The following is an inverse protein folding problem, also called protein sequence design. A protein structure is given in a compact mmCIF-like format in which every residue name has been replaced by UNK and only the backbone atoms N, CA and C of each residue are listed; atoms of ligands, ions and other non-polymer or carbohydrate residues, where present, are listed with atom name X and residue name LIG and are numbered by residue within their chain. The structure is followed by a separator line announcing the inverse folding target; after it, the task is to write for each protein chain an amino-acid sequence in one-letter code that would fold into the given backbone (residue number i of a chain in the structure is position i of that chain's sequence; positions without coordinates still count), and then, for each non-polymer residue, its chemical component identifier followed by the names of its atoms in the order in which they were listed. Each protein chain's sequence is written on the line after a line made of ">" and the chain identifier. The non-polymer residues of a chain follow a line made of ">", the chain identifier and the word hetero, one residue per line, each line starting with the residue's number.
data_IF_268948475894
#
_entry.id   IF_268948475894
#
_cell.length_a   1.000
_cell.length_b   1.000
_cell.length_c   1.000
_cell.angle_alpha   90.00
_cell.angle_beta   90.00
_cell.angle_gamma   90.00
#
_symmetry.space_group_name_H-M   'P 1'
#
loop_
_entity.id
_entity.type
_entity.pdbx_description
1 polymer ?
#
# COMPACT_ATOMS: atom_id res chain seq x y z
N UNK A 1 -6.64 -47.09 8.38
CA UNK A 1 -5.14 -46.75 9.01
C UNK A 1 -5.20 -46.09 10.40
N UNK A 2 -4.79 -46.10 11.24
CA UNK A 2 -4.72 -45.22 11.76
C UNK A 2 -3.72 -43.61 11.83
N UNK A 3 -4.73 -42.69 12.30
CA UNK A 3 -4.21 -41.52 12.11
C UNK A 3 -3.84 -40.96 13.04
N UNK A 4 -2.27 -40.36 13.50
CA UNK A 4 -1.73 -39.66 14.26
C UNK A 4 -1.39 -38.63 14.22
N UNK A 5 -1.74 -37.68 15.37
CA UNK A 5 -1.25 -36.18 15.68
C UNK A 5 -0.06 -36.21 16.47
N UNK A 6 1.40 -35.87 15.70
CA UNK A 6 2.71 -36.11 16.75
C UNK A 6 2.95 -34.83 16.98
N UNK A 7 3.48 -34.83 17.92
CA UNK A 7 3.74 -33.15 18.91
C UNK A 7 5.16 -33.63 18.51
N UNK A 8 6.11 -33.16 18.26
CA UNK A 8 7.67 -32.61 18.43
C UNK A 8 8.21 -31.58 19.13
N UNK A 9 9.38 -31.98 19.74
CA UNK A 9 10.00 -30.78 20.82
C UNK A 9 11.03 -30.32 19.85
N UNK A 10 11.33 -29.16 18.91
CA UNK A 10 12.08 -28.65 18.16
C UNK A 10 13.20 -27.78 18.97
N UNK A 11 14.29 -28.53 19.39
CA UNK A 11 15.66 -27.81 19.49
C UNK A 11 17.09 -27.82 18.54
N UNK A 12 18.02 -26.47 18.25
CA UNK A 12 18.56 -26.44 17.18
C UNK A 12 19.15 -27.31 16.64
N UNK A 13 19.34 -28.94 17.56
CA UNK A 13 19.99 -29.82 16.93
C UNK A 13 19.27 -30.96 17.08
N UNK A 14 18.23 -31.19 17.53
CA UNK A 14 17.33 -32.08 17.50
C UNK A 14 15.85 -32.44 17.82
N UNK A 15 15.16 -32.99 16.70
CA UNK A 15 13.77 -33.08 17.09
C UNK A 15 13.14 -34.14 17.93
N UNK A 16 12.67 -34.03 19.02
CA UNK A 16 12.07 -35.25 20.17
C UNK A 16 10.29 -35.31 19.89
N UNK A 17 10.56 -36.49 19.57
CA UNK A 17 8.93 -36.79 19.56
C UNK A 17 8.20 -36.70 21.02
N UNK A 18 7.56 -35.95 21.24
CA UNK A 18 6.80 -35.57 23.21
C UNK A 18 5.42 -36.22 23.32
N UNK A 19 4.74 -36.02 21.89
CA UNK A 19 3.51 -36.91 21.93
C UNK A 19 2.69 -37.58 20.73
N UNK A 20 1.79 -38.31 21.05
CA UNK A 20 1.33 -38.78 20.18
C UNK A 20 0.00 -39.06 20.13
N UNK A 21 -1.35 -38.12 19.94
CA UNK A 21 -2.46 -38.50 19.74
C UNK A 21 -3.18 -39.20 18.37
N UNK A 22 -4.14 -40.40 18.95
CA UNK A 22 -4.83 -40.94 17.78
C UNK A 22 -6.20 -39.98 17.76
N UNK A 23 -6.38 -39.89 16.45
CA UNK A 23 -7.35 -39.00 15.60
C UNK A 23 -8.83 -39.75 14.96
N UNK A 24 -9.48 -39.62 15.37
CA UNK A 24 -11.17 -40.11 15.21
C UNK A 24 -11.06 -40.13 13.47
N UNK A 25 -10.38 -39.72 12.75
CA UNK A 25 -10.72 -39.36 11.33
C UNK A 25 -9.46 -38.42 10.10
N UNK A 26 -9.49 -38.47 9.05
CA UNK A 26 -8.63 -38.19 8.16
C UNK A 26 -8.41 -36.85 8.37
N UNK A 27 -7.23 -36.31 8.89
CA UNK A 27 -7.03 -34.38 8.72
C UNK A 27 -6.66 -34.27 7.24
N UNK A 28 -7.60 -32.98 6.88
CA UNK A 28 -7.43 -32.64 5.51
C UNK A 28 -6.76 -31.09 5.58
N UNK A 29 -7.26 -30.58 7.08
CA UNK A 29 -6.17 -29.25 7.38
C UNK A 29 -6.23 -29.39 8.97
N UNK A 30 -5.20 -28.60 9.31
CA UNK A 30 -5.13 -28.05 10.45
C UNK A 30 -4.37 -26.78 10.96
N UNK A 31 -4.58 -26.36 12.16
CA UNK A 31 -4.17 -25.24 12.59
C UNK A 31 -3.99 -25.68 14.25
N UNK A 32 -2.55 -24.59 14.70
CA UNK A 32 -2.13 -24.89 15.78
C UNK A 32 -1.91 -23.59 16.31
N UNK A 33 -2.54 -23.17 17.73
CA UNK A 33 -1.59 -22.00 19.01
C UNK A 33 -1.30 -23.01 20.27
N UNK A 34 -2.18 -22.77 21.58
CA UNK A 34 -2.11 -23.44 22.40
C UNK A 34 -2.78 -24.93 22.12
N UNK A 35 -3.73 -25.08 21.66
CA UNK A 35 -4.68 -26.07 20.80
C UNK A 35 -4.64 -26.31 19.83
N UNK A 36 -5.24 -27.30 19.39
CA UNK A 36 -5.21 -27.82 17.77
C UNK A 36 -6.48 -28.14 17.41
N UNK A 37 -6.65 -27.27 16.32
CA UNK A 37 -7.74 -27.65 15.94
C UNK A 37 -7.32 -28.38 14.32
N UNK A 38 -8.19 -29.73 14.18
CA UNK A 38 -8.24 -30.28 13.04
C UNK A 38 -9.23 -30.48 12.00
N UNK A 39 -9.63 -30.02 11.04
CA UNK A 39 -10.63 -30.50 9.58
C UNK A 39 -10.66 -32.00 9.32
N UNK A 40 -11.48 -32.84 9.32
CA UNK A 40 -11.41 -33.95 8.33
C UNK A 40 -12.79 -33.73 7.35
N UNK A 41 -12.66 -34.58 6.65
CA UNK A 41 -14.19 -34.79 5.93
C UNK A 41 -15.78 -34.24 6.08
N UNK A 42 -15.59 -34.73 7.62
CA UNK A 42 -17.00 -34.43 8.15
C UNK A 42 -17.08 -33.92 9.55
N UNK A 43 -15.90 -33.01 9.74
CA UNK A 43 -15.67 -32.72 11.14
C UNK A 43 -14.65 -31.93 11.49
N UNK A 44 -14.97 -30.64 12.40
CA UNK A 44 -13.61 -29.89 13.32
C UNK A 44 -14.01 -30.36 14.15
N UNK A 45 -12.22 -30.67 14.91
CA UNK A 45 -11.90 -31.87 16.03
C UNK A 45 -11.00 -30.80 16.82
N UNK A 46 -11.44 -30.14 18.39
CA UNK A 46 -10.30 -29.79 18.89
C UNK A 46 -9.79 -31.28 19.95
N UNK A 47 -7.82 -30.64 19.53
CA UNK A 47 -7.20 -31.01 20.38
C UNK A 47 -6.56 -30.49 20.97
N UNK A 48 -6.94 -31.03 22.69
CA UNK A 48 -5.98 -30.22 23.93
C UNK A 48 -4.56 -30.80 23.95
N UNK A 49 -3.50 -30.00 23.22
CA UNK A 49 -1.92 -31.24 22.92
C UNK A 49 -1.45 -31.38 24.78
N UNK A 50 -1.97 -30.62 26.00
CA UNK A 50 -1.23 -31.03 27.00
C UNK A 50 -2.18 -32.41 27.94
N UNK A 51 -3.41 -32.38 27.85
CA UNK A 51 -4.39 -33.56 27.86
C UNK A 51 -4.34 -34.76 27.10
N UNK A 52 -4.49 -34.38 25.94
CA UNK A 52 -4.48 -35.41 24.92
C UNK A 52 -5.64 -36.05 24.77
N UNK A 53 -6.54 -35.19 24.77
CA UNK A 53 -8.13 -35.50 24.76
C UNK A 53 -8.70 -34.66 23.45
N UNK A 54 -9.31 -35.30 22.80
CA UNK A 54 -9.68 -34.89 21.38
C UNK A 54 -11.34 -34.84 21.62
N UNK A 55 -12.21 -33.44 21.35
CA UNK A 55 -13.76 -33.79 21.10
C UNK A 55 -14.36 -33.44 19.93
N UNK A 56 -15.37 -33.47 19.66
CA UNK A 56 -16.00 -32.56 18.61
C UNK A 56 -16.24 -30.95 18.50
N UNK A 57 -15.69 -30.32 17.77
CA UNK A 57 -16.27 -28.84 17.63
C UNK A 57 -17.93 -28.75 16.91
N UNK A 58 -17.57 -29.21 15.38
CA UNK A 58 -19.17 -29.61 14.76
C UNK A 58 -18.80 -30.12 13.81
N UNK A 59 -19.91 -30.44 13.06
CA UNK A 59 -20.06 -31.48 11.84
C UNK A 59 -19.33 -30.44 10.66
N UNK A 60 -18.85 -30.84 9.77
CA UNK A 60 -19.41 -30.28 8.71
C UNK A 60 -20.23 -30.49 7.10
N UNK A 61 -20.97 -30.01 6.85
CA UNK A 61 -22.02 -30.01 6.01
C UNK A 61 -21.89 -29.44 4.67
N UNK A 62 -20.64 -28.51 4.55
CA UNK A 62 -20.36 -27.42 3.50
C UNK A 62 -20.15 -28.16 2.40
N UNK A 63 -19.88 -27.64 0.93
CA UNK A 63 -19.56 -28.36 -0.20
C UNK A 63 -18.18 -28.12 -0.86
N UNK A 64 -17.35 -27.25 0.15
CA UNK A 64 -16.42 -27.16 0.12
C UNK A 64 -15.60 -28.15 0.05
N UNK A 65 -14.42 -29.10 -0.81
CA UNK A 65 -14.14 -30.31 -1.14
C UNK A 65 -13.32 -30.25 0.32
N UNK A 66 -12.38 -28.88 0.08
CA UNK A 66 -11.38 -28.61 1.26
C UNK A 66 -11.45 -27.53 2.57
N UNK A 67 -11.96 -27.92 3.80
CA UNK A 67 -11.69 -26.98 4.53
C UNK A 67 -10.58 -26.42 4.71
N UNK A 68 -11.33 -24.96 5.18
CA UNK A 68 -9.68 -24.01 5.84
C UNK A 68 -9.86 -23.36 7.49
N UNK A 69 -8.72 -23.49 7.68
CA UNK A 69 -8.50 -23.22 9.23
C UNK A 69 -7.59 -22.46 9.14
N UNK A 70 -7.64 -21.17 9.93
CA UNK A 70 -6.99 -20.06 10.56
C UNK A 70 -6.80 -19.53 11.47
N UNK A 71 -5.63 -19.43 12.57
CA UNK A 71 -5.95 -18.96 13.95
C UNK A 71 -6.39 -17.33 13.76
N UNK A 72 -7.37 -17.38 14.63
CA UNK A 72 -7.61 -15.60 14.12
C UNK A 72 -7.55 -15.06 15.88
N UNK A 73 -7.22 -15.05 16.95
CA UNK A 73 -6.46 -14.63 18.12
C UNK A 73 -6.13 -16.01 19.33
N UNK A 74 -5.96 -15.81 20.08
CA UNK A 74 -5.79 -16.26 21.24
C UNK A 74 -7.23 -17.37 21.38
N UNK A 75 -6.84 -18.81 21.63
CA UNK A 75 -8.13 -19.46 21.82
C UNK A 75 -9.75 -19.20 20.91
N UNK A 76 -8.94 -18.65 19.66
CA UNK A 76 -10.09 -18.29 18.76
C UNK A 76 -9.92 -18.87 17.37
N UNK A 77 -10.63 -19.62 16.58
CA UNK A 77 -10.01 -19.67 15.17
C UNK A 77 -11.21 -19.73 14.34
N UNK A 78 -10.83 -19.33 13.04
CA UNK A 78 -11.43 -18.96 11.95
C UNK A 78 -11.47 -20.34 10.74
N UNK A 79 -13.11 -20.85 10.64
CA UNK A 79 -13.52 -22.04 10.10
C UNK A 79 -14.52 -22.19 9.05
N UNK A 80 -14.10 -22.08 7.98
CA UNK A 80 -15.02 -22.52 6.96
C UNK A 80 -16.36 -23.36 7.18
N UNK A 81 -17.19 -22.82 7.29
CA UNK A 81 -18.41 -23.38 7.73
C UNK A 81 -19.81 -23.41 6.47
N UNK A 82 -20.73 -24.20 7.10
CA UNK A 82 -21.41 -24.48 5.61
C UNK A 82 -22.32 -23.28 5.41
N UNK A 83 -22.38 -23.07 3.89
CA UNK A 83 -23.04 -22.00 3.00
C UNK A 83 -22.55 -21.02 3.02
N UNK A 84 -21.23 -21.27 2.99
CA UNK A 84 -19.92 -19.96 2.40
C UNK A 84 -19.94 -19.14 3.62
N UNK A 85 -20.31 -19.78 5.00
CA UNK A 85 -19.98 -19.31 6.54
C UNK A 85 -18.44 -18.96 6.76
N UNK A 86 -17.69 -17.97 7.48
CA UNK A 86 -16.94 -18.45 8.23
C UNK A 86 -16.80 -17.91 9.49
N UNK A 87 -17.22 -18.90 10.46
CA UNK A 87 -17.18 -19.30 11.49
C UNK A 87 -15.94 -19.28 12.81
N UNK A 88 -16.39 -18.11 13.58
CA UNK A 88 -15.11 -17.91 14.72
C UNK A 88 -15.85 -19.13 15.71
N UNK A 89 -14.34 -19.84 15.93
CA UNK A 89 -15.07 -20.88 17.53
C UNK A 89 -13.84 -20.96 18.14
N UNK A 90 -14.04 -21.00 19.69
CA UNK A 90 -12.69 -21.09 20.49
C UNK A 90 -12.41 -22.86 20.43
N UNK A 91 -11.64 -23.17 21.63
CA UNK A 91 -11.11 -24.56 21.27
C UNK A 91 -11.95 -25.33 22.00
N UNK A 92 -13.59 -24.96 22.89
CA UNK A 92 -14.67 -25.81 22.81
C UNK A 92 -15.82 -25.73 21.99
N UNK A 93 -15.67 -25.14 20.97
CA UNK A 93 -16.34 -25.12 19.85
C UNK A 93 -17.26 -23.82 20.00
N UNK A 94 -17.58 -23.47 21.16
CA UNK A 94 -18.39 -21.79 21.36
C UNK A 94 -18.24 -21.10 20.20
N UNK A 95 -18.83 -20.06 19.90
CA UNK A 95 -18.58 -19.23 18.81
C UNK A 95 -19.30 -17.67 19.93
N UNK A 96 -18.25 -16.83 20.22
CA UNK A 96 -18.57 -15.82 20.58
C UNK A 96 -19.04 -14.35 19.27
N UNK A 97 -18.81 -14.69 18.12
CA UNK A 97 -19.05 -13.75 17.27
C UNK A 97 -20.13 -14.32 16.10
N UNK A 98 -20.96 -13.35 15.59
CA UNK A 98 -21.90 -13.98 14.70
C UNK A 98 -20.70 -13.96 13.43
N UNK A 99 -20.98 -15.24 12.32
CA UNK A 99 -20.61 -15.81 11.00
C UNK A 99 -20.14 -14.52 10.05
N UNK A 100 -19.39 -14.62 9.26
CA UNK A 100 -19.15 -13.97 8.08
C UNK A 100 -19.60 -14.53 7.05
N UNK A 101 -20.52 -14.01 6.39
CA UNK A 101 -20.65 -14.46 4.94
C UNK A 101 -19.59 -14.60 4.12
N UNK A 102 -19.05 -15.39 3.39
CA UNK A 102 -17.62 -15.44 2.45
C UNK A 102 -18.58 -15.63 1.13
N UNK A 103 -17.33 -15.90 0.27
CA UNK A 103 -17.60 -16.43 -1.35
C UNK A 103 -17.90 -18.10 -1.15
N UNK A 104 -18.47 -18.62 -2.38
CA UNK A 104 -19.02 -20.23 -2.38
C UNK A 104 -17.63 -21.12 -2.93
N UNK A 105 -17.00 -20.18 -4.29
CA UNK A 105 -15.46 -20.86 -4.54
C UNK A 105 -14.28 -20.88 -3.40
N UNK A 106 -14.27 -20.69 -1.91
CA UNK A 106 -13.41 -19.98 -1.37
C UNK A 106 -11.93 -20.84 -1.46
N UNK A 107 -10.55 -20.45 -1.60
CA UNK A 107 -9.60 -21.23 -2.33
C UNK A 107 -9.14 -21.02 -0.75
N UNK A 108 -8.66 -20.14 -0.30
CA UNK A 108 -7.78 -19.66 0.78
C UNK A 108 -8.95 -18.92 1.85
N UNK A 109 -8.45 -19.06 3.09
CA UNK A 109 -9.01 -17.96 4.20
C UNK A 109 -8.21 -17.69 5.55
N UNK A 110 -7.35 -16.46 5.55
CA UNK A 110 -6.47 -15.92 6.41
C UNK A 110 -7.23 -14.71 7.15
N UNK A 111 -6.54 -14.95 8.04
CA UNK A 111 -7.05 -13.64 9.40
C UNK A 111 -5.43 -12.80 9.76
N UNK A 112 -5.75 -11.62 10.19
CA UNK A 112 -4.70 -10.90 10.70
C UNK A 112 -5.43 -9.69 11.55
N UNK A 113 -5.10 -9.42 13.11
CA UNK A 113 -6.12 -8.91 13.80
C UNK A 113 -7.32 -8.74 13.67
N UNK A 114 -8.31 -8.07 13.53
CA UNK A 114 -9.73 -7.97 13.47
C UNK A 114 -10.12 -8.36 11.56
N UNK A 115 -9.24 -8.17 10.85
CA UNK A 115 -9.57 -8.44 9.68
C UNK A 115 -9.30 -9.45 8.75
N UNK A 116 -10.11 -10.33 8.65
CA UNK A 116 -10.90 -11.25 7.81
C UNK A 116 -10.29 -11.43 6.08
N UNK A 117 -9.47 -12.67 5.43
CA UNK A 117 -9.12 -12.08 4.14
C UNK A 117 -9.68 -13.33 3.62
N UNK A 118 -10.44 -13.38 2.84
CA UNK A 118 -10.83 -14.78 1.95
C UNK A 118 -10.96 -14.44 0.22
N UNK A 119 -10.02 -15.17 0.19
CA UNK A 119 -9.78 -15.81 -1.76
C UNK A 119 -10.01 -16.86 -1.89
N UNK A 120 -11.18 -16.09 -3.75
CA UNK A 120 -11.74 -17.10 -4.07
C UNK A 120 -10.76 -16.94 -5.46
N UNK A 121 -11.72 -17.47 -6.67
CA UNK A 121 -10.38 -17.57 -7.93
C UNK A 121 -10.87 -16.12 -8.77
N UNK A 122 -11.74 -15.65 -8.28
CA UNK A 122 -11.59 -14.15 -8.96
C UNK A 122 -11.69 -12.74 -8.12
N UNK A 123 -11.37 -12.72 -6.98
CA UNK A 123 -11.94 -12.08 -5.96
C UNK A 123 -10.82 -12.46 -4.56
N UNK A 124 -10.22 -11.68 -4.35
CA UNK A 124 -9.71 -11.41 -2.21
C UNK A 124 -10.67 -9.94 -2.04
N UNK A 125 -11.52 -10.59 -1.17
CA UNK A 125 -12.43 -9.96 -0.13
C UNK A 125 -11.81 -9.64 1.20
N UNK A 126 -11.84 -8.66 1.57
CA UNK A 126 -11.45 -8.14 2.87
C UNK A 126 -12.54 -7.84 4.19
N UNK A 127 -12.90 -8.30 4.83
CA UNK A 127 -13.90 -8.59 6.22
C UNK A 127 -13.08 -8.13 7.27
N UNK A 128 -14.02 -7.16 8.01
CA UNK A 128 -13.98 -6.61 8.90
C UNK A 128 -14.86 -7.82 10.17
N UNK A 129 -13.92 -8.32 11.25
CA UNK A 129 -14.81 -9.43 12.22
C UNK A 129 -15.63 -8.22 13.22
N UNK A 130 -14.73 -7.09 13.44
CA UNK A 130 -15.50 -6.09 14.23
C UNK A 130 -16.81 -5.44 13.76
N UNK A 131 -16.40 -5.26 12.59
CA UNK A 131 -18.32 -4.40 11.87
C UNK A 131 -18.87 -5.71 11.22
N UNK A 132 -18.06 -7.07 11.17
CA UNK A 132 -19.10 -7.91 10.72
C UNK A 132 -19.72 -7.40 9.21
N UNK A 133 -18.59 -7.24 8.47
CA UNK A 133 -18.98 -6.55 6.97
C UNK A 133 -17.54 -6.93 6.01
N UNK A 134 -17.69 -6.70 4.71
CA UNK A 134 -16.76 -6.81 3.86
C UNK A 134 -16.38 -5.34 3.59
N UNK A 135 -15.26 -5.29 4.28
CA UNK A 135 -14.61 -3.84 3.71
C UNK A 135 -13.69 -3.18 2.60
N UNK A 136 -13.91 -4.47 1.44
CA UNK A 136 -12.86 -4.47 0.73
C UNK A 136 -12.82 -5.40 -0.01
N UNK A 137 -12.80 -5.42 -1.73
CA UNK A 137 -12.83 -6.47 -2.78
C UNK A 137 -11.72 -5.69 -3.39
N UNK A 138 -10.35 -6.73 -3.62
CA UNK A 138 -9.45 -6.72 -4.77
C UNK A 138 -9.78 -7.80 -5.92
N UNK A 139 -9.92 -7.35 -7.03
CA UNK A 139 -9.75 -8.36 -7.99
C UNK A 139 -8.65 -8.99 -8.43
N UNK A 140 -8.74 -10.48 -8.48
CA UNK A 140 -7.93 -11.50 -9.15
C UNK A 140 -8.52 -12.67 -9.68
N UNK A 141 -7.99 -12.71 -10.63
CA UNK A 141 -8.33 -12.99 -11.52
C UNK A 141 -7.67 -14.39 -11.64
N UNK A 142 -8.43 -15.80 -11.80
CA UNK A 142 -7.42 -17.06 -12.36
C UNK A 142 -6.73 -17.35 -11.13
N UNK A 143 -7.06 -17.10 -9.75
CA UNK A 143 -6.38 -17.84 -8.61
C UNK A 143 -6.34 -18.96 -8.25
N UNK A 144 -5.30 -19.88 -8.18
CA UNK A 144 -5.64 -21.39 -7.97
C UNK A 144 -4.78 -21.82 -6.63
N UNK A 145 -4.08 -21.22 -5.85
CA UNK A 145 -3.18 -21.26 -5.02
C UNK A 145 -3.01 -19.65 -4.26
N UNK A 146 -3.34 -19.98 -2.56
CA UNK A 146 -3.08 -18.74 -2.28
C UNK A 146 -2.04 -18.77 -0.69
N UNK A 147 -1.36 -18.14 -0.30
CA UNK A 147 -0.78 -18.24 1.48
C UNK A 147 -0.40 -16.82 1.88
N UNK A 148 -0.32 -17.29 2.93
CA UNK A 148 -0.27 -16.16 3.97
C UNK A 148 1.34 -16.03 4.65
N UNK A 149 2.13 -14.88 4.59
CA UNK A 149 3.33 -14.74 4.88
C UNK A 149 3.17 -14.94 7.04
N UNK A 150 4.52 -15.71 7.42
CA UNK A 150 3.88 -15.87 8.63
C UNK A 150 3.98 -14.85 9.55
N UNK A 151 4.77 -13.24 9.14
CA UNK A 151 4.16 -12.39 9.86
C UNK A 151 2.60 -11.45 9.58
N UNK A 152 1.90 -12.49 8.88
CA UNK A 152 0.65 -12.09 8.35
C UNK A 152 0.70 -10.72 7.51
N UNK A 153 1.93 -10.23 7.16
CA UNK A 153 1.78 -8.73 6.60
C UNK A 153 1.91 -8.82 5.04
N UNK A 154 1.64 -10.45 4.65
CA UNK A 154 1.69 -10.66 2.63
C UNK A 154 1.02 -11.86 2.36
N UNK A 155 0.22 -11.66 1.39
CA UNK A 155 -0.72 -12.65 0.97
C UNK A 155 0.00 -12.91 -0.68
N UNK A 156 0.07 -14.34 -0.28
CA UNK A 156 0.55 -14.83 -2.13
C UNK A 156 -0.09 -15.18 -2.73
N UNK A 157 -0.36 -15.16 -3.84
CA UNK A 157 -1.39 -15.73 -4.61
C UNK A 157 -0.94 -16.27 -5.86
N UNK A 158 -0.65 -17.27 -6.25
CA UNK A 158 -0.83 -18.06 -7.21
C UNK A 158 -1.80 -17.99 -8.53
N UNK A 159 -1.73 -16.94 -9.67
CA UNK A 159 -2.30 -16.49 -10.72
C UNK A 159 -2.22 -17.49 -11.79
N UNK A 160 -3.40 -18.36 -12.64
CA UNK A 160 -2.82 -19.09 -13.88
C UNK A 160 -2.86 -18.14 -15.03
N UNK A 161 -2.75 -17.36 -16.07
CA UNK A 161 -2.84 -16.93 -17.34
C UNK A 161 -3.34 -17.91 -18.47
N UNK A 162 -4.89 -18.02 -19.31
CA UNK A 162 -5.19 -19.05 -19.75
C UNK A 162 -4.13 -18.88 -21.20
N UNK A 163 -4.12 -17.13 -21.33
CA UNK A 163 -3.95 -16.64 -22.70
C UNK A 163 -2.02 -16.82 -23.22
N UNK A 164 -1.14 -17.05 -21.87
CA UNK A 164 0.42 -17.46 -22.06
C UNK A 164 0.41 -18.81 -21.72
N UNK A 165 -0.48 -18.95 -20.95
CA UNK A 165 -0.52 -20.56 -20.10
C UNK A 165 0.65 -20.78 -19.36
N UNK A 166 0.73 -19.57 -18.09
CA UNK A 166 1.92 -19.21 -17.39
C UNK A 166 1.18 -18.75 -16.14
N UNK A 167 1.62 -19.68 -14.82
CA UNK A 167 1.81 -18.78 -13.45
C UNK A 167 2.12 -18.03 -13.38
N UNK A 168 1.88 -17.25 -12.31
CA UNK A 168 1.90 -15.53 -11.94
C UNK A 168 2.27 -15.93 -10.25
N UNK A 169 3.00 -15.31 -9.43
CA UNK A 169 2.45 -14.93 -8.05
C UNK A 169 2.03 -13.55 -7.98
N UNK A 170 0.77 -13.05 -7.57
CA UNK A 170 0.38 -12.01 -7.34
C UNK A 170 0.90 -12.08 -5.73
N UNK A 171 1.27 -10.56 -5.01
CA UNK A 171 1.60 -10.13 -3.45
C UNK A 171 0.51 -9.34 -3.29
N UNK A 172 -0.39 -9.18 -2.35
CA UNK A 172 -1.24 -8.62 -1.72
C UNK A 172 -0.55 -8.18 -0.31
N UNK A 173 -0.46 -6.77 -0.20
CA UNK A 173 0.00 -6.27 0.99
C UNK A 173 -0.52 -4.86 1.45
N UNK A 174 -0.60 -4.58 2.69
CA UNK A 174 -0.96 -3.34 3.03
C UNK A 174 -0.25 -2.32 2.55
N UNK A 175 -0.96 -1.46 1.91
CA UNK A 175 -0.53 0.15 1.26
C UNK A 175 -0.14 0.95 2.48
N UNK A 176 1.33 1.34 2.46
CA UNK A 176 1.64 2.34 2.76
C UNK A 176 1.37 3.71 2.60
N UNK A 177 0.87 4.22 3.73
CA UNK A 177 0.09 5.21 4.04
C UNK A 177 0.77 6.57 3.17
N UNK A 178 2.11 6.81 3.07
CA UNK A 178 2.65 7.58 2.33
C UNK A 178 2.07 7.70 0.69
N UNK A 179 2.02 6.03 0.32
CA UNK A 179 1.58 5.63 -1.10
C UNK A 179 0.13 6.31 -0.82
N UNK A 180 -0.48 6.06 -0.36
CA UNK A 180 -2.10 6.52 -0.11
C UNK A 180 -1.95 7.65 -0.43
N UNK A 181 -1.06 8.74 0.65
CA UNK A 181 -1.53 10.35 0.66
C UNK A 181 -0.69 10.56 -0.04
N UNK A 182 0.17 10.11 -1.26
CA UNK A 182 0.38 10.26 -2.31
C UNK A 182 -0.72 10.34 -3.53
N UNK A 183 -1.17 9.21 -3.91
CA UNK A 183 -2.11 9.26 -4.43
C UNK A 183 -3.75 10.45 -4.26
N UNK A 184 -4.00 10.38 -3.38
CA UNK A 184 -5.01 11.50 -2.88
C UNK A 184 -4.55 12.67 -3.24
N UNK A 185 -3.33 13.31 -3.15
CA UNK A 185 -2.87 14.79 -3.63
C UNK A 185 -2.92 14.59 -4.77
N UNK A 186 -2.38 13.77 -5.22
CA UNK A 186 -2.50 13.62 -6.79
C UNK A 186 -3.66 13.74 -7.99
N UNK A 187 -4.57 13.03 -6.86
CA UNK A 187 -6.40 12.98 -7.33
C UNK A 187 -6.10 14.34 -6.71
N UNK A 188 -5.84 15.28 -6.31
CA UNK A 188 -6.92 16.33 -5.74
C UNK A 188 -7.70 16.67 -4.26
N UNK A 189 -7.91 15.25 -3.73
CA UNK A 189 -8.22 15.02 -2.98
C UNK A 189 -7.73 15.49 -1.58
N UNK A 190 -7.43 17.04 -1.47
CA UNK A 190 -6.48 17.75 0.02
C UNK A 190 -7.86 17.40 1.08
N UNK A 191 -8.69 17.83 0.87
CA UNK A 191 -9.36 17.53 1.98
C UNK A 191 -9.24 16.13 3.25
N UNK A 192 -9.23 14.88 2.42
CA UNK A 192 -8.66 13.57 2.41
C UNK A 192 -7.30 13.25 3.25
N UNK A 193 -6.07 14.24 2.85
CA UNK A 193 -4.99 13.75 3.18
C UNK A 193 -4.75 14.95 4.16
N UNK A 194 -5.27 15.96 4.69
CA UNK A 194 -5.25 16.68 5.40
C UNK A 194 -4.80 16.01 6.62
N UNK A 195 -5.60 15.35 7.79
CA UNK A 195 -5.50 14.93 8.58
C UNK A 195 -4.29 13.71 8.69
N UNK A 196 -4.75 12.64 7.84
CA UNK A 196 -3.03 11.63 7.63
C UNK A 196 -1.93 12.30 7.67
N UNK A 197 -1.64 13.37 7.09
CA UNK A 197 -0.66 14.18 7.22
C UNK A 197 -0.15 15.14 8.14
N UNK A 198 -0.94 15.64 8.68
CA UNK A 198 -0.90 16.10 10.40
C UNK A 198 -0.63 15.28 11.48
N UNK A 199 -0.98 14.07 11.28
CA UNK A 199 -0.96 13.23 12.59
C UNK A 199 0.47 12.63 12.19
N UNK A 200 0.87 12.19 11.05
CA UNK A 200 2.21 11.66 10.76
C UNK A 200 3.53 13.00 11.06
N UNK A 201 2.99 14.11 10.74
CA UNK A 201 3.49 15.00 11.18
C UNK A 201 3.84 15.39 12.95
N UNK A 202 2.83 15.54 13.38
CA UNK A 202 2.75 15.52 14.54
C UNK A 202 3.66 14.42 15.18
N UNK A 203 3.35 13.09 14.80
CA UNK A 203 3.96 12.21 15.32
C UNK A 203 5.57 12.51 15.00
N UNK A 204 6.00 12.80 13.96
CA UNK A 204 8.04 13.07 13.50
C UNK A 204 7.98 14.25 14.98
N UNK A 205 7.27 15.29 15.44
CA UNK A 205 7.68 16.06 15.73
C UNK A 205 7.73 15.74 17.11
N UNK A 206 7.29 15.04 17.51
CA UNK A 206 7.23 13.86 18.98
C UNK A 206 8.77 13.28 19.02
N UNK A 207 8.29 12.49 17.97
CA UNK A 207 9.78 11.99 18.32
C UNK A 207 10.72 12.45 17.83
N UNK A 208 10.84 13.71 17.56
CA UNK A 208 12.62 14.48 17.73
C UNK A 208 12.41 15.20 18.69
N UNK A 209 11.66 15.53 19.57
CA UNK A 209 11.41 16.02 20.85
C UNK A 209 11.67 14.60 22.41
N UNK A 210 11.27 13.91 21.92
CA UNK A 210 11.22 12.62 23.20
C UNK A 210 12.74 11.90 23.13
N UNK A 211 13.76 11.87 22.03
CA UNK A 211 15.32 11.55 22.00
C UNK A 211 15.37 11.63 20.88
N UNK A 212 16.56 11.84 20.21
CA UNK A 212 17.63 11.84 19.03
C UNK A 212 18.05 10.37 19.18
N UNK A 213 17.53 9.84 17.51
CA UNK A 213 18.42 8.20 17.39
C UNK A 213 19.53 8.42 18.09
N UNK A 214 20.14 7.63 18.59
CA UNK A 214 21.48 7.19 19.35
C UNK A 214 22.48 6.59 18.43
N UNK A 215 22.19 5.53 17.91
CA UNK A 215 22.84 4.30 16.75
C UNK A 215 22.54 4.58 15.79
N UNK A 216 23.46 4.89 14.55
CA UNK A 216 24.07 4.87 13.40
C UNK A 216 22.81 4.70 12.43
N UNK A 217 22.18 3.59 12.89
CA UNK A 217 21.22 2.85 12.30
C UNK A 217 19.86 3.44 12.08
N UNK A 218 19.35 3.67 13.44
CA UNK A 218 18.59 4.20 14.31
C UNK A 218 18.22 5.26 13.18
N UNK A 219 19.27 6.38 13.24
CA UNK A 219 19.33 7.66 12.47
C UNK A 219 19.19 7.97 10.84
N UNK A 220 19.71 6.18 10.47
CA UNK A 220 19.03 5.86 9.26
C UNK A 220 18.06 5.88 8.84
N UNK A 221 17.16 5.37 9.87
CA UNK A 221 15.42 4.74 9.41
C UNK A 221 15.05 5.94 9.75
N UNK A 222 15.11 6.68 10.80
CA UNK A 222 14.59 7.94 11.08
C UNK A 222 14.70 9.28 9.70
N UNK A 223 15.87 8.95 9.42
CA UNK A 223 16.31 10.55 8.51
C UNK A 223 15.22 10.17 7.13
N UNK A 224 15.08 8.97 6.60
CA UNK A 224 14.30 8.01 5.53
C UNK A 224 12.89 8.41 5.92
N UNK A 225 12.36 8.11 7.42
CA UNK A 225 11.32 8.33 7.22
C UNK A 225 10.72 9.87 7.66
N UNK A 226 11.53 10.84 7.83
CA UNK A 226 11.76 12.49 7.94
C UNK A 226 11.38 12.92 6.49
N UNK A 227 12.10 12.24 5.85
CA UNK A 227 12.51 13.20 4.38
C UNK A 227 10.81 12.36 3.44
N UNK A 228 10.16 11.48 3.71
CA UNK A 228 9.19 10.79 3.02
C UNK A 228 7.79 11.71 3.78
N UNK A 229 7.75 11.97 5.07
CA UNK A 229 6.98 13.28 5.88
C UNK A 229 6.85 14.50 5.05
N UNK A 230 8.18 15.13 4.69
CA UNK A 230 8.52 16.51 4.62
C UNK A 230 8.41 16.09 3.07
N UNK A 231 8.54 15.33 2.09
CA UNK A 231 8.48 15.27 0.28
C UNK A 231 6.66 15.81 0.81
N UNK A 232 5.73 14.20 1.31
CA UNK A 232 4.38 14.38 0.97
C UNK A 232 3.90 15.75 1.54
N UNK A 233 4.28 16.25 2.79
CA UNK A 233 4.07 17.60 3.07
C UNK A 233 4.20 19.04 1.93
N UNK A 234 5.14 18.89 1.34
CA UNK A 234 5.68 19.96 0.50
C UNK A 234 4.82 19.77 -1.01
N UNK A 235 4.44 18.34 -1.10
CA UNK A 235 3.56 18.14 -2.02
C UNK A 235 2.05 18.98 -2.34
N UNK A 236 1.61 18.37 -0.46
CA UNK A 236 0.45 18.76 -0.05
C UNK A 236 0.14 20.16 -0.07
N UNK A 237 1.64 21.49 0.51
CA UNK A 237 0.98 22.91 0.46
C UNK A 237 1.34 23.04 -1.10
N UNK A 238 2.24 22.49 -1.58
CA UNK A 238 2.32 23.08 -3.28
C UNK A 238 0.81 23.11 -3.70
N UNK A 239 0.35 21.61 -4.10
CA UNK A 239 -1.25 21.48 -3.96
C UNK A 239 -1.88 22.36 -3.53
N UNK A 240 -2.05 23.12 -2.32
CA UNK A 240 -2.65 24.06 -2.13
C UNK A 240 -2.85 25.40 -1.76
N UNK A 241 -1.77 25.94 -3.25
CA UNK A 241 -1.19 27.59 -3.09
C UNK A 241 -0.60 27.96 -2.45
N UNK A 242 -0.01 26.87 -1.32
CA UNK A 242 1.09 27.71 -0.26
C UNK A 242 2.54 27.47 -0.63
N UNK A 243 2.59 27.94 -1.55
CA UNK A 243 4.42 28.08 -1.55
C UNK A 243 5.58 28.47 -1.40
N UNK A 244 5.02 29.35 -0.39
CA UNK A 244 6.25 29.63 0.73
C UNK A 244 6.48 28.46 1.87
N UNK A 245 5.49 27.95 1.96
CA UNK A 245 5.60 26.75 2.95
C UNK A 245 6.13 25.20 2.57
N UNK A 246 4.98 24.97 1.02
CA UNK A 246 6.07 24.17 0.36
C UNK A 246 7.40 24.43 0.20
N UNK A 247 7.98 25.36 -0.06
CA UNK A 247 9.44 25.47 -0.22
C UNK A 247 10.45 24.75 1.07
N UNK A 248 9.75 25.13 2.47
CA UNK A 248 10.46 24.50 3.44
C UNK A 248 10.90 23.06 3.76
N UNK A 249 9.86 22.62 3.18
CA UNK A 249 9.06 21.07 3.55
C UNK A 249 10.65 20.49 2.04
N UNK A 250 10.00 21.11 0.94
CA UNK A 250 11.18 20.60 -0.19
C UNK A 250 12.51 20.54 0.04
N UNK A 251 12.88 21.50 0.22
CA UNK A 251 14.03 21.54 1.55
C UNK A 251 14.86 20.01 2.17
N UNK A 252 14.19 20.40 3.05
CA UNK A 252 14.12 19.19 3.84
C UNK A 252 14.18 17.61 3.41
N UNK A 253 13.36 17.48 1.86
CA UNK A 253 12.72 16.40 1.57
C UNK A 253 13.85 15.59 1.08
N UNK A 254 13.51 14.13 0.31
CA UNK A 254 13.96 13.79 -0.63
C UNK A 254 13.26 13.83 -1.95
N UNK A 255 12.40 15.04 -2.27
CA UNK A 255 11.94 15.03 -3.52
C UNK A 255 12.51 15.01 -4.59
N UNK A 256 12.53 14.13 -5.72
CA UNK A 256 12.97 14.14 -7.13
C UNK A 256 12.03 15.34 -7.68
N UNK A 257 13.03 16.21 -8.39
CA UNK A 257 12.34 17.30 -9.11
C UNK A 257 11.92 17.39 -10.28
N UNK A 258 12.67 15.82 -11.32
CA UNK A 258 11.41 15.32 -11.78
C UNK A 258 10.11 15.00 -11.51
N UNK A 259 9.86 14.45 -10.69
CA UNK A 259 8.42 14.45 -9.84
C UNK A 259 7.83 15.48 -10.04
N UNK A 260 7.89 16.55 -9.99
CA UNK A 260 7.43 18.23 -9.90
C UNK A 260 7.06 18.28 -11.45
N UNK A 261 8.62 18.34 -12.55
CA UNK A 261 8.42 18.95 -14.06
C UNK A 261 7.93 17.55 -14.78
N UNK A 262 7.31 16.21 -14.22
CA UNK A 262 6.26 15.77 -15.21
C UNK A 262 4.69 16.33 -14.93
N UNK A 263 4.77 16.46 -13.78
CA UNK A 263 3.53 17.00 -13.44
C UNK A 263 2.58 17.79 -13.74
N UNK A 264 4.02 19.05 -13.91
CA UNK A 264 3.39 20.22 -13.80
C UNK A 264 4.29 21.02 -15.29
N UNK A 265 4.45 20.16 -16.44
CA UNK A 265 5.07 20.29 -17.84
C UNK A 265 3.96 21.99 -18.43
N UNK A 266 3.12 22.13 -18.43
CA UNK A 266 2.62 23.65 -18.07
C UNK A 266 3.32 24.90 -17.52
N UNK A 267 3.62 24.07 -16.38
CA UNK A 267 4.79 25.61 -15.78
C UNK A 267 5.90 25.91 -16.19
N UNK A 268 6.62 24.94 -17.17
CA UNK A 268 7.59 25.07 -17.97
C UNK A 268 7.13 26.55 -18.91
N UNK A 269 8.53 26.97 -19.02
CA UNK A 269 8.26 28.45 -20.11
C UNK A 269 7.97 27.83 -21.74
N UNK A 270 7.67 28.90 -22.13
CA UNK A 270 6.66 28.74 -23.64
C UNK A 270 7.92 27.84 -24.23
N UNK A 271 7.63 27.17 -25.35
CA UNK A 271 8.38 26.39 -26.27
C UNK A 271 9.24 24.92 -25.49
N UNK A 272 9.30 24.83 -24.22
CA UNK A 272 10.03 23.63 -23.79
C UNK A 272 8.72 22.59 -23.41
N UNK A 273 9.48 21.02 -23.69
CA UNK A 273 8.31 20.35 -23.30
C UNK A 273 9.17 19.23 -22.52
N UNK A 274 8.71 18.26 -21.41
CA UNK A 274 9.38 17.70 -20.82
C UNK A 274 9.18 16.14 -21.28
N UNK A 275 10.21 15.21 -21.47
CA UNK A 275 9.34 13.43 -21.55
C UNK A 275 10.21 13.13 -20.15
N UNK A 276 9.69 12.39 -19.60
CA UNK A 276 10.21 11.65 -18.43
C UNK A 276 11.27 10.63 -19.12
N UNK A 277 12.50 11.21 -18.59
CA UNK A 277 13.81 10.52 -19.19
C UNK A 277 14.81 10.36 -17.92
N UNK A 278 15.05 9.12 -17.68
CA UNK A 278 15.75 8.69 -16.27
C UNK A 278 17.22 9.60 -16.51
N UNK A 279 17.83 10.12 -17.61
CA UNK A 279 18.67 10.94 -17.85
C UNK A 279 18.39 12.69 -17.80
N UNK A 280 17.14 13.02 -17.45
CA UNK A 280 16.76 14.43 -17.77
C UNK A 280 16.80 15.81 -18.68
N UNK A 281 17.40 14.84 -19.98
CA UNK A 281 16.91 15.74 -21.40
C UNK A 281 15.31 16.52 -21.21
N UNK A 282 15.50 17.87 -21.45
CA UNK A 282 14.41 18.36 -21.65
C UNK A 282 15.34 18.80 -23.44
N UNK A 283 13.84 18.67 -23.87
CA UNK A 283 14.03 19.09 -25.24
C UNK A 283 12.79 20.47 -25.36
N UNK A 284 13.35 20.88 -26.56
CA UNK A 284 13.02 22.34 -27.15
C UNK A 284 11.74 21.18 -28.24
N UNK A 285 10.35 22.01 -27.76
CA UNK A 285 9.43 21.63 -28.63
C UNK A 285 9.58 22.40 -30.11
N UNK A 286 9.24 21.20 -30.99
CA UNK A 286 9.25 21.60 -32.39
C UNK A 286 8.27 22.83 -32.92
N UNK A 287 7.18 23.06 -31.88
CA UNK A 287 7.00 24.82 -32.06
C UNK A 287 7.29 26.07 -31.73
N UNK A 288 8.91 25.53 -30.81
CA UNK A 288 9.62 26.93 -30.28
C UNK A 288 10.23 27.61 -31.94
N UNK A 289 10.43 26.83 -32.71
CA UNK A 289 11.81 26.92 -34.15
C UNK A 289 11.05 28.09 -35.19
N UNK A 290 9.76 28.33 -34.84
CA UNK A 290 8.98 29.10 -35.89
C UNK A 290 8.49 30.42 -35.67
N UNK A 291 8.78 30.61 -34.42
CA UNK A 291 8.91 32.44 -33.74
C UNK A 291 10.27 33.00 -33.25
N UNK A 292 11.50 32.76 -34.07
CA UNK A 292 12.63 34.17 -34.52
C UNK A 292 13.61 33.13 -35.20
N UNK A 293 14.39 33.92 -36.09
CA UNK A 293 15.25 34.08 -36.51
C UNK A 293 15.87 35.64 -36.85
N UNK A 294 17.14 35.40 -36.29
CA UNK A 294 18.31 35.39 -37.21
C UNK A 294 19.33 34.73 -36.59
N UNK A 295 20.01 33.45 -37.27
CA UNK A 295 21.31 33.31 -37.35
C UNK A 295 21.82 32.58 -36.22
N UNK A 296 22.23 31.45 -35.91
CA UNK A 296 23.03 31.01 -35.04
C UNK A 296 23.72 29.95 -36.03
N UNK A 297 25.18 30.14 -36.18
CA UNK A 297 25.78 29.03 -36.63
C UNK A 297 25.74 27.49 -35.77
N UNK A 298 25.72 26.62 -37.12
CA UNK A 298 25.91 25.04 -37.03
C UNK A 298 26.54 24.23 -35.98
N UNK A 299 27.20 25.05 -34.74
CA UNK A 299 27.83 24.09 -33.92
C UNK A 299 27.81 23.94 -32.79
N UNK A 300 26.47 24.19 -31.81
CA UNK A 300 26.24 24.42 -30.67
C UNK A 300 24.78 23.07 -30.38
N UNK A 301 25.18 21.71 -29.92
CA UNK A 301 23.93 21.54 -29.55
C UNK A 301 23.62 21.66 -28.91
N UNK A 302 22.18 21.92 -28.34
CA UNK A 302 21.76 22.49 -27.01
C UNK A 302 22.33 21.61 -25.82
N UNK A 303 22.43 21.79 -24.96
CA UNK A 303 22.75 21.38 -23.11
C UNK A 303 21.88 20.14 -23.17
N UNK A 304 21.96 19.02 -23.03
CA UNK A 304 20.37 18.10 -23.27
C UNK A 304 20.93 17.53 -21.71
N UNK A 305 20.79 17.93 -20.22
CA UNK A 305 20.42 17.28 -19.03
C UNK A 305 20.29 18.39 -18.17
N UNK A 306 20.25 17.92 -16.73
CA UNK A 306 20.52 18.65 -15.92
C UNK A 306 21.64 18.98 -15.50
N UNK A 307 22.89 18.16 -15.92
CA UNK A 307 24.35 17.76 -15.27
C UNK A 307 24.85 19.27 -16.25
N UNK A 308 24.46 18.73 -17.42
CA UNK A 308 24.91 19.92 -18.85
C UNK A 308 24.43 21.55 -18.46
N UNK A 309 23.11 21.44 -18.01
CA UNK A 309 23.01 22.94 -17.49
C UNK A 309 23.46 23.94 -16.37
N UNK A 310 23.71 22.58 -15.43
CA UNK A 310 24.60 22.99 -14.08
C UNK A 310 25.98 23.24 -14.84
N UNK A 311 26.49 22.52 -15.52
CA UNK A 311 28.06 22.58 -15.98
C UNK A 311 28.05 24.49 -16.94
N UNK A 312 26.95 24.21 -17.56
CA UNK A 312 27.02 25.69 -18.67
C UNK A 312 26.73 26.48 -17.61
N UNK A 313 26.23 26.61 -16.22
CA UNK A 313 25.33 27.88 -15.18
C UNK A 313 26.62 28.05 -14.69
N UNK A 314 27.20 26.95 -14.24
CA UNK A 314 28.67 27.03 -13.06
C UNK A 314 28.15 27.18 -11.66
N UNK A 315 26.74 26.72 -11.94
CA UNK A 315 26.02 26.17 -10.38
C UNK A 315 26.16 25.18 -10.21
N UNK A 316 26.30 24.67 -8.52
CA UNK A 316 26.09 23.26 -7.87
C UNK A 316 24.81 22.91 -8.41
N UNK A 317 24.78 21.41 -8.24
CA UNK A 317 23.57 20.44 -8.78
C UNK A 317 22.85 20.74 -7.50
N UNK A 318 23.14 21.08 -6.55
CA UNK A 318 22.29 21.57 -5.08
C UNK A 318 21.46 23.13 -5.30
N UNK A 319 22.75 23.83 -5.95
CA UNK A 319 22.01 25.13 -6.09
C UNK A 319 20.95 25.10 -7.16
N UNK A 320 21.32 24.51 -9.02
CA UNK A 320 20.25 24.53 -9.81
C UNK A 320 18.76 23.55 -9.50
N UNK A 321 18.48 22.34 -8.43
CA UNK A 321 18.26 22.38 -7.67
C UNK A 321 17.00 23.46 -7.11
N UNK A 322 17.36 23.79 -5.93
CA UNK A 322 16.29 25.34 -5.57
C UNK A 322 16.38 26.29 -6.59
N UNK A 323 17.44 26.78 -7.71
CA UNK A 323 16.61 27.75 -8.98
C UNK A 323 15.24 26.75 -9.53
N UNK A 324 15.41 25.64 -10.16
CA UNK A 324 14.53 24.57 -10.32
C UNK A 324 13.08 24.84 -9.58
N UNK A 325 13.09 24.72 -8.37
CA UNK A 325 12.07 24.43 -7.34
C UNK A 325 11.85 26.21 -6.99
N UNK A 326 12.42 27.01 -7.52
CA UNK A 326 11.89 28.30 -7.22
C UNK A 326 11.51 28.84 -8.89
N UNK A 327 11.70 28.42 -9.85
CA UNK A 327 11.09 28.66 -10.78
C UNK A 327 9.46 27.71 -11.16
N UNK A 328 9.57 26.99 -10.56
CA UNK A 328 8.23 26.07 -10.69
C UNK A 328 7.07 26.39 -9.24
N UNK A 329 8.08 27.31 -8.41
CA UNK A 329 7.23 28.15 -7.29
C UNK A 329 6.68 29.30 -7.95
N UNK A 330 7.16 29.87 -8.77
CA UNK A 330 7.34 31.12 -9.20
C UNK A 330 5.69 31.12 -10.39
N UNK A 331 6.26 30.25 -11.85
CA UNK A 331 5.47 29.97 -12.58
C UNK A 331 3.79 29.32 -11.81
N UNK A 332 3.69 28.42 -10.63
CA UNK A 332 2.58 28.38 -10.13
C UNK A 332 1.76 29.47 -9.44
N UNK A 333 3.17 30.48 -8.87
CA UNK A 333 2.28 31.41 -8.21
C UNK A 333 1.57 32.44 -9.68
N UNK A 334 1.88 32.56 -10.47
CA UNK A 334 1.41 33.02 -11.53
C UNK A 334 0.51 32.74 -12.10
N UNK A 335 -0.04 31.67 -12.50
CA UNK A 335 -1.25 30.61 -12.85
C UNK A 335 -2.43 31.11 -11.96
N UNK A 336 -1.85 30.73 -10.26
CA UNK A 336 -3.27 30.76 -9.78
C UNK A 336 -3.36 32.42 -9.40
N UNK A 337 -2.99 33.10 -9.77
CA UNK A 337 -3.37 34.41 -9.87
C UNK A 337 -3.55 34.88 -11.23
N UNK A 338 -2.95 34.31 -12.37
CA UNK A 338 -4.42 34.53 -13.67
C UNK A 338 -5.56 33.81 -13.25
N UNK A 339 -5.83 33.10 -13.16
CA UNK A 339 -7.34 32.22 -12.59
C UNK A 339 -8.05 33.43 -11.59
N UNK A 340 -7.67 33.68 -10.96
CA UNK A 340 -8.29 34.80 -9.83
C UNK A 340 -8.48 36.18 -10.63
N UNK A 341 -7.25 37.02 -11.67
CA UNK A 341 -7.94 37.86 -12.32
C UNK A 341 -8.85 37.75 -13.46
N UNK A 342 -9.48 36.87 -13.72
CA UNK A 342 -9.96 36.11 -15.01
C UNK A 342 -11.53 36.49 -13.95
N UNK A 343 -11.62 36.39 -12.86
CA UNK A 343 -12.71 35.86 -11.92
C UNK A 343 -13.12 37.65 -11.73
N UNK A 344 -12.23 38.22 -11.51
CA UNK A 344 -12.06 40.02 -10.89
C UNK A 344 -12.47 40.64 -12.34
N UNK A 345 -12.32 40.13 -13.60
CA UNK A 345 -13.02 41.15 -14.71
C UNK A 345 -14.10 41.21 -15.04
N UNK A 346 -15.23 40.66 -14.34
CA UNK A 346 -16.49 40.69 -14.52
C UNK A 346 -16.90 41.90 -13.84
N UNK A 347 -16.47 43.07 -13.71
CA UNK A 347 -17.43 44.48 -12.62
C UNK A 347 -17.92 45.16 -13.91
N UNK A 348 -18.95 45.26 -13.88
CA UNK A 348 -19.99 46.25 -13.94
C UNK A 348 -19.57 47.26 -15.66
N UNK A 349 -20.55 46.82 -16.25
CA UNK A 349 -20.88 48.29 -17.34
C UNK A 349 -22.29 48.85 -16.62
N UNK A 350 -22.28 49.78 -16.65
CA UNK A 350 -22.93 50.95 -16.35
C UNK A 350 -24.13 51.02 -17.16
N UNK A 351 -24.89 50.20 -17.90
CA UNK A 351 -25.98 50.75 -18.78
C UNK A 351 -26.75 52.15 -18.78
N UNK A 352 -26.88 53.09 -19.35
CA UNK A 352 -27.75 54.22 -19.95
C UNK A 352 -28.65 53.80 -20.28
N UNK A 353 -29.60 54.60 -19.43
CA UNK A 353 -30.74 55.22 -19.93
C UNK A 353 -31.18 55.18 -21.74
N UNK A 354 -32.03 54.41 -22.11
CA UNK A 354 -33.41 55.16 -22.69
C UNK A 354 -34.79 54.45 -22.05
#
# INVERSE_FOLDING_TARGET
>A
MNQHLQVYRVVKARMDLVNTINLSSIALDFCVDNFAVIASSKKYIGVDLKTKTSHEIFARTGSLDRPLIDSFSEDEFLLSGPGSLGIFVNSVGQSNRPPLTLSTNLLALFSRKQLVFAVDDEFLTIHSASLQKQVQTLVVQNVCAACMSLDRDFIFMATYNPITNASQIRVVQPETWDLVAKRLILAGCLADVSNLLNDQFTKLVNLCNERPATSGYAKKIFNTRSKRVYTLMGLYLFENGQLAHSREFFEKSSLDIRELLNRYVDLLPRGYEYSADPSLHITTSPKAVSESSPSITEDQSPPCNIFNLAETTGVSVTEFRKFLLNFLLENRRGRIFTQHTQVSSIACTPDFLI
#
